data_IF_039348306650
#
_entry.id   IF_039348306650
#
_cell.length_a   1.000
_cell.length_b   1.000
_cell.length_c   1.000
_cell.angle_alpha   90.00
_cell.angle_beta   90.00
_cell.angle_gamma   90.00
#
_symmetry.space_group_name_H-M   'P 1'
#
loop_
_entity.id
_entity.type
_entity.pdbx_description
1 polymer ?
#
# COMPACT_ATOMS: atom_id res chain seq x y z
N UNK A 1 -27.50 9.55 5.33
CA UNK A 1 -26.02 9.48 6.17
C UNK A 1 -25.28 8.77 7.09
N UNK A 2 -24.14 8.75 6.50
CA UNK A 2 -23.08 7.10 7.33
C UNK A 2 -23.15 7.32 8.74
N UNK A 3 -23.28 6.62 9.61
CA UNK A 3 -22.80 6.71 10.94
C UNK A 3 -21.30 6.66 11.28
N UNK A 4 -20.77 7.47 12.22
CA UNK A 4 -19.70 7.81 12.62
C UNK A 4 -18.76 6.52 12.83
N UNK A 5 -19.48 5.16 13.62
CA UNK A 5 -18.74 4.31 13.80
C UNK A 5 -18.67 3.20 12.72
N UNK A 6 -19.44 3.81 10.99
CA UNK A 6 -19.25 3.25 9.88
C UNK A 6 -18.37 3.66 9.45
N UNK A 7 -17.88 4.58 9.40
CA UNK A 7 -16.48 5.91 8.88
C UNK A 7 -15.22 5.10 9.31
N UNK A 8 -15.45 5.10 10.79
CA UNK A 8 -14.44 4.39 11.59
C UNK A 8 -13.73 3.01 10.99
N UNK A 9 -14.54 2.49 10.87
CA UNK A 9 -14.57 0.60 10.70
C UNK A 9 -14.52 0.53 9.15
N UNK A 10 -14.72 1.44 8.46
CA UNK A 10 -14.29 1.50 6.76
C UNK A 10 -12.49 2.01 6.81
N UNK A 11 -12.44 2.98 7.53
CA UNK A 11 -11.27 3.60 7.66
C UNK A 11 -10.02 2.89 8.25
N UNK A 12 -10.45 1.63 9.28
CA UNK A 12 -9.91 0.75 9.77
C UNK A 12 -9.59 -0.32 8.86
N UNK A 13 -10.40 -0.60 8.23
CA UNK A 13 -10.12 -1.75 7.06
C UNK A 13 -9.29 -1.58 6.14
N UNK A 14 -9.41 -0.21 5.85
CA UNK A 14 -8.76 0.54 4.50
C UNK A 14 -7.38 1.02 4.99
N UNK A 15 -7.21 0.97 6.72
CA UNK A 15 -5.51 1.26 7.00
C UNK A 15 -5.02 -0.27 7.58
N UNK A 16 -6.01 -1.69 7.76
CA UNK A 16 -5.18 -2.18 7.67
C UNK A 16 -4.88 -3.41 6.44
N UNK A 17 -5.76 -2.89 5.37
CA UNK A 17 -4.97 -2.93 3.79
C UNK A 17 -3.77 -2.53 3.33
N UNK A 18 -3.49 -1.44 3.80
CA UNK A 18 -2.75 -0.75 3.14
C UNK A 18 -1.29 -1.43 4.18
N UNK A 19 -1.01 -1.78 5.49
CA UNK A 19 -0.18 -2.29 6.36
C UNK A 19 -0.03 -3.93 5.41
N UNK A 20 -1.09 -4.16 5.09
CA UNK A 20 -0.80 -5.81 3.92
C UNK A 20 0.08 -5.39 2.76
N UNK A 21 -0.63 -4.25 2.24
CA UNK A 21 0.16 -3.80 0.99
C UNK A 21 1.80 -4.00 1.12
N UNK A 22 1.68 -2.66 1.95
CA UNK A 22 3.23 -2.49 2.31
C UNK A 22 4.02 -4.06 2.71
N UNK A 23 3.46 -4.44 3.58
CA UNK A 23 3.95 -5.50 4.03
C UNK A 23 4.54 -6.71 2.70
N UNK A 24 3.42 -6.94 1.96
CA UNK A 24 3.71 -7.86 0.62
C UNK A 24 5.03 -7.05 -0.08
N UNK A 25 4.60 -5.95 -0.37
CA UNK A 25 5.36 -5.56 -1.54
C UNK A 25 7.13 -5.31 -0.76
N UNK A 26 7.19 -4.80 0.41
CA UNK A 26 8.40 -5.04 0.78
C UNK A 26 8.89 -6.66 0.94
N UNK A 27 8.19 -7.29 1.10
CA UNK A 27 8.23 -9.32 0.96
C UNK A 27 8.57 -9.50 -0.75
N UNK A 28 8.19 -8.69 -1.63
CA UNK A 28 8.10 -9.19 -2.63
C UNK A 28 9.20 -8.66 -3.49
N UNK A 29 9.96 -7.42 -2.83
CA UNK A 29 11.53 -6.55 -3.11
C UNK A 29 12.78 -7.61 -2.78
N UNK A 30 12.39 -8.15 -1.56
CA UNK A 30 13.02 -8.81 -0.85
C UNK A 30 13.48 -10.40 -1.89
N UNK A 31 12.52 -10.78 -2.36
CA UNK A 31 12.36 -11.62 -2.73
C UNK A 31 13.16 -11.64 -4.48
N UNK A 32 12.91 -10.36 -4.95
CA UNK A 32 13.48 -10.06 -5.80
C UNK A 32 15.10 -10.00 -5.82
N UNK A 33 15.69 -9.74 -4.60
CA UNK A 33 17.09 -9.30 -4.58
C UNK A 33 17.53 -10.75 -4.05
N UNK A 34 16.72 -11.73 -3.52
CA UNK A 34 17.00 -13.25 -3.35
C UNK A 34 17.42 -13.84 -4.67
N UNK A 35 16.27 -14.11 -5.16
CA UNK A 35 16.39 -14.60 -6.67
C UNK A 35 17.54 -13.95 -7.35
N UNK A 36 17.84 -12.81 -7.10
CA UNK A 36 19.17 -12.16 -7.97
C UNK A 36 20.61 -12.07 -7.78
N UNK A 37 20.30 -12.46 -6.09
CA UNK A 37 21.87 -13.01 -5.59
C UNK A 37 22.06 -14.76 -5.51
N UNK A 38 20.60 -15.07 -5.68
CA UNK A 38 20.80 -17.05 -5.52
C UNK A 38 20.94 -17.48 -6.90
N UNK A 39 21.81 -16.75 -8.05
CA UNK A 39 21.37 -17.08 -9.40
C UNK A 39 21.79 -19.04 -9.38
N UNK A 40 22.27 -19.83 -8.30
CA UNK A 40 22.79 -21.07 -8.62
C UNK A 40 21.75 -21.96 -7.95
N UNK A 41 20.22 -20.94 -7.37
CA UNK A 41 19.21 -21.98 -7.33
C UNK A 41 18.26 -21.46 -8.12
N UNK A 42 18.24 -20.48 -8.22
CA UNK A 42 17.24 -20.28 -8.87
C UNK A 42 17.37 -19.62 -11.12
N UNK A 43 18.56 -20.19 -11.18
CA UNK A 43 18.79 -19.55 -12.40
C UNK A 43 19.41 -18.48 -12.70
N UNK A 44 19.81 -17.85 -13.89
CA UNK A 44 20.78 -16.65 -14.56
C UNK A 44 19.23 -15.89 -14.94
N UNK A 45 18.87 -15.23 -13.94
CA UNK A 45 18.30 -13.67 -13.90
C UNK A 45 18.95 -12.91 -14.61
N UNK A 46 18.65 -12.11 -15.74
CA UNK A 46 19.40 -10.79 -16.15
C UNK A 46 18.79 -9.72 -15.02
N UNK A 47 19.65 -8.63 -14.55
CA UNK A 47 19.72 -7.29 -13.78
C UNK A 47 18.34 -6.81 -14.71
N UNK A 48 18.22 -6.41 -15.93
CA UNK A 48 17.21 -5.51 -16.49
C UNK A 48 15.83 -6.27 -16.03
N UNK A 49 15.31 -8.03 -16.11
CA UNK A 49 14.63 -8.40 -15.41
C UNK A 49 14.01 -7.89 -14.08
N UNK A 50 14.90 -8.52 -13.23
CA UNK A 50 15.02 -7.50 -11.95
C UNK A 50 14.40 -6.41 -11.61
N UNK A 51 14.83 -5.76 -12.23
CA UNK A 51 15.03 -4.41 -12.37
C UNK A 51 13.28 -3.35 -13.02
N UNK A 52 12.77 -4.21 -14.12
CA UNK A 52 11.96 -4.24 -14.33
C UNK A 52 10.77 -5.05 -13.49
N UNK A 53 10.97 -6.15 -12.82
CA UNK A 53 10.07 -6.52 -12.07
C UNK A 53 9.54 -5.96 -10.65
N UNK A 54 10.82 -5.06 -10.21
CA UNK A 54 10.82 -4.22 -9.34
C UNK A 54 9.77 -2.94 -9.62
N UNK A 55 10.10 -2.34 -10.67
CA UNK A 55 9.31 -1.05 -11.36
C UNK A 55 8.27 -1.59 -10.92
N UNK A 56 8.02 -2.55 -11.78
CA UNK A 56 6.17 -2.73 -11.68
C UNK A 56 5.50 -3.17 -10.16
N UNK A 57 6.43 -3.61 -9.83
CA UNK A 57 5.91 -4.06 -8.19
C UNK A 57 5.72 -2.65 -7.87
N UNK A 58 6.50 -1.52 -7.71
CA UNK A 58 6.28 -0.31 -7.12
C UNK A 58 5.49 0.66 -7.71
N UNK A 59 5.00 0.28 -9.06
CA UNK A 59 4.18 1.00 -10.21
C UNK A 59 2.46 0.44 -9.25
N UNK A 60 2.10 -0.79 -9.01
CA UNK A 60 1.44 -1.19 -8.50
C UNK A 60 1.08 -1.49 -7.05
N UNK A 61 1.87 -1.36 -6.15
CA UNK A 61 1.64 -0.13 -4.92
C UNK A 61 1.18 0.73 -4.72
N UNK A 62 2.16 1.78 -5.80
CA UNK A 62 1.18 3.20 -5.68
C UNK A 62 -0.05 3.36 -6.40
N UNK A 63 -0.54 2.64 -7.31
CA UNK A 63 -1.90 2.98 -8.16
C UNK A 63 -2.81 2.43 -6.72
N UNK A 64 -2.15 0.87 -5.56
CA UNK A 64 -3.13 0.40 -5.10
C UNK A 64 -3.26 1.56 -4.20
N UNK A 65 -2.23 2.01 -3.68
CA UNK A 65 -2.25 3.17 -2.58
C UNK A 65 -2.82 4.29 -2.97
N UNK A 66 -3.01 4.99 -4.00
CA UNK A 66 -3.58 6.10 -4.53
C UNK A 66 -6.03 5.96 -4.33
N UNK A 67 -5.59 4.56 -5.14
CA UNK A 67 -7.04 3.71 -5.13
C UNK A 67 -7.82 4.19 -3.40
N UNK A 68 -7.10 2.80 -2.60
CA UNK A 68 -7.25 2.47 -1.49
C UNK A 68 -7.23 3.63 -0.31
N UNK A 69 -6.25 4.83 -0.31
CA UNK A 69 -5.84 5.57 0.57
C UNK A 69 -6.84 7.17 0.76
N UNK A 70 -8.04 6.71 0.39
CA UNK A 70 -9.52 7.94 0.45
C UNK A 70 -9.64 8.13 1.82
N UNK A 71 -10.62 9.07 1.87
CA UNK A 71 -11.62 9.02 2.99
C UNK A 71 -12.51 8.46 2.85
N UNK A 72 -12.97 7.46 3.50
CA UNK A 72 -14.24 6.83 3.41
C UNK A 72 -15.93 7.74 3.64
N UNK A 73 -15.79 8.75 3.89
CA UNK A 73 -16.91 9.79 3.76
C UNK A 73 -16.42 11.02 2.84
N UNK A 74 -15.45 11.97 2.61
CA UNK A 74 -15.41 12.36 1.64
C UNK A 74 -14.96 11.87 0.17
N UNK A 75 -14.03 11.08 0.40
CA UNK A 75 -13.22 10.68 -0.96
C UNK A 75 -11.97 11.28 -1.33
N UNK A 76 -11.96 12.09 -0.36
CA UNK A 76 -10.42 12.60 -0.63
C UNK A 76 -8.99 12.02 -0.75
N UNK A 77 -7.64 12.14 -0.60
CA UNK A 77 -6.55 11.46 -0.45
C UNK A 77 -6.39 12.16 0.87
N UNK A 78 -6.01 10.85 1.40
CA UNK A 78 -5.75 11.34 3.08
C UNK A 78 -4.27 11.82 3.70
N UNK A 79 -3.36 12.20 2.47
CA UNK A 79 -2.11 12.54 2.81
C UNK A 79 -1.17 11.21 3.09
N UNK A 80 -0.13 11.63 4.02
CA UNK A 80 1.11 10.49 4.21
C UNK A 80 1.19 10.39 5.43
N UNK A 81 -0.07 10.25 6.93
CA UNK A 81 0.01 10.39 8.02
C UNK A 81 -0.89 9.00 7.87
N UNK A 82 -0.54 7.64 8.47
CA UNK A 82 -1.18 6.58 8.14
C UNK A 82 -2.41 6.76 9.73
N UNK A 83 -1.62 7.50 10.75
CA UNK A 83 -2.45 7.13 11.88
C UNK A 83 -3.14 7.97 12.06
N UNK A 84 -3.96 8.71 11.28
CA UNK A 84 -4.59 10.04 11.79
C UNK A 84 -6.04 9.80 12.13
N UNK A 85 -6.19 10.40 13.04
CA UNK A 85 -7.68 10.42 13.91
C UNK A 85 -8.56 11.15 13.29
N UNK A 86 -8.70 12.27 12.47
CA UNK A 86 -9.55 13.01 11.91
C UNK A 86 -9.20 13.49 10.41
N UNK A 87 -10.29 13.49 9.30
CA UNK A 87 -9.81 13.80 8.23
C UNK A 87 -9.41 15.38 8.23
N UNK A 88 -8.20 15.65 7.42
CA UNK A 88 -7.68 17.43 7.80
C UNK A 88 -8.31 17.84 5.69
N UNK A 89 -9.43 17.08 5.44
CA UNK A 89 -10.08 17.97 4.65
C UNK A 89 -11.87 18.17 4.24
N UNK A 90 -12.16 17.26 5.37
CA UNK A 90 -13.60 17.28 5.65
C UNK A 90 -13.49 17.36 7.66
N UNK A 91 -12.86 16.80 8.23
CA UNK A 91 -12.53 16.78 9.90
C UNK A 91 -13.59 15.79 10.54
N UNK A 92 -14.19 15.00 9.67
CA UNK A 92 -14.43 13.74 10.21
C UNK A 92 -13.40 12.32 11.19
N UNK A 93 -13.85 12.37 11.86
CA UNK A 93 -13.15 11.27 12.84
C UNK A 93 -12.85 10.37 12.01
N UNK A 94 -12.08 9.59 12.31
CA UNK A 94 -11.53 8.04 11.29
C UNK A 94 -11.11 7.10 12.63
N UNK A 95 -10.46 7.59 13.95
CA UNK A 95 -9.94 6.45 14.83
C UNK A 95 -10.53 7.31 16.14
#
# INVERSE_FOLDING_TARGET
MKKEQEIINEFRIKKNRQYLAIAITLLLLVVCILVYKRSDIFGVVSKNAILSAQLIIIALFIIFSIINWRCPFCNRYLGHDINRQRCSKCGKRLE
#
